data_IF_926169327413
#
_entry.id   IF_926169327413
#
_cell.length_a   1.000
_cell.length_b   1.000
_cell.length_c   1.000
_cell.angle_alpha   90.00
_cell.angle_beta   90.00
_cell.angle_gamma   90.00
#
_symmetry.space_group_name_H-M   'P 1'
#
loop_
_entity.id
_entity.type
_entity.pdbx_description
1 polymer ?
#
# COMPACT_ATOMS: atom_id res chain seq x y z
N UNK A 1 10.77 -6.26 -12.25
CA UNK A 1 9.72 -5.82 -13.32
C UNK A 1 9.87 -4.40 -13.01
N UNK A 2 10.04 -3.18 -14.60
CA UNK A 2 9.77 -2.23 -14.34
C UNK A 2 9.08 -1.08 -13.38
N UNK A 3 8.58 -0.57 -13.01
CA UNK A 3 7.89 -0.18 -12.33
C UNK A 3 7.64 1.30 -12.98
N UNK A 4 8.69 2.03 -13.44
CA UNK A 4 8.78 3.01 -14.22
C UNK A 4 7.70 3.12 -15.77
N UNK A 5 6.81 2.48 -15.88
CA UNK A 5 5.78 2.49 -16.74
C UNK A 5 4.41 2.64 -16.46
N UNK A 6 4.12 3.03 -14.84
CA UNK A 6 3.05 3.47 -14.50
C UNK A 6 2.98 5.10 -14.60
N UNK A 7 2.17 5.30 -16.03
CA UNK A 7 1.67 6.49 -16.32
C UNK A 7 1.07 7.34 -15.08
N UNK A 8 1.99 8.29 -14.63
CA UNK A 8 1.16 9.49 -13.55
C UNK A 8 -0.04 9.56 -13.51
N UNK A 9 -1.11 9.20 -13.08
CA UNK A 9 -2.98 9.74 -13.10
C UNK A 9 -3.64 8.02 -13.50
N UNK A 10 -2.57 6.75 -14.22
CA UNK A 10 -3.95 6.20 -14.40
C UNK A 10 -3.98 4.73 -13.34
N UNK A 11 -3.27 4.90 -12.14
CA UNK A 11 -3.38 3.83 -11.16
C UNK A 11 -2.95 5.21 -9.81
N UNK A 12 -3.76 4.37 -8.80
CA UNK A 12 -3.56 4.55 -7.30
C UNK A 12 -2.66 3.66 -6.69
N UNK A 13 -1.73 4.68 -5.89
CA UNK A 13 -0.85 2.96 -4.57
C UNK A 13 -1.87 3.12 -3.36
N UNK A 14 -2.02 1.95 -3.18
CA UNK A 14 -3.02 1.49 -1.61
C UNK A 14 -1.61 0.36 -0.87
N UNK A 15 -1.99 1.36 0.40
CA UNK A 15 -1.76 0.11 1.57
C UNK A 15 -2.90 -1.01 1.94
N UNK A 16 -1.94 -1.85 2.04
CA UNK A 16 -2.87 -2.96 3.66
C UNK A 16 -2.25 -3.26 4.52
N UNK A 17 -2.74 -2.72 5.27
CA UNK A 17 -2.17 -2.54 6.98
C UNK A 17 -1.94 -3.92 7.40
N UNK A 18 -1.12 -4.05 7.81
CA UNK A 18 -0.63 -5.55 8.86
C UNK A 18 -0.95 -6.78 8.10
N UNK A 19 -0.59 -7.20 6.87
CA UNK A 19 -1.27 -7.92 6.03
C UNK A 19 -0.45 -9.12 6.62
N UNK A 20 -1.44 -10.02 7.76
CA UNK A 20 -0.99 -11.43 8.53
C UNK A 20 -0.96 -12.16 7.49
N UNK A 21 -1.19 -12.01 5.81
CA UNK A 21 -0.52 -12.95 5.40
C UNK A 21 1.16 -13.52 5.94
N UNK A 22 1.20 -14.25 6.89
CA UNK A 22 1.95 -14.88 6.53
C UNK A 22 3.12 -15.07 5.40
N UNK A 23 4.39 -15.70 5.94
CA UNK A 23 5.58 -15.33 4.84
C UNK A 23 5.66 -15.94 3.28
N UNK A 24 4.22 -16.81 3.26
CA UNK A 24 3.82 -17.19 1.62
C UNK A 24 3.44 -16.27 1.27
N UNK A 25 3.07 -15.14 1.31
CA UNK A 25 1.97 -14.54 0.39
C UNK A 25 2.67 -14.12 -0.39
N UNK A 26 2.62 -15.09 -1.87
CA UNK A 26 2.98 -14.94 -2.98
C UNK A 26 2.22 -13.71 -3.32
N UNK A 27 2.63 -13.18 -4.74
CA UNK A 27 1.37 -12.38 -4.89
C UNK A 27 0.70 -12.99 -6.10
N UNK A 28 0.73 -13.65 -6.70
CA UNK A 28 -0.52 -14.80 -6.80
C UNK A 28 -1.42 -15.37 -6.15
N UNK A 29 -1.77 -15.59 -4.71
CA UNK A 29 -2.43 -15.75 -3.66
C UNK A 29 -3.51 -13.99 -3.35
N UNK A 30 -2.51 -13.07 -3.79
CA UNK A 30 -3.32 -12.07 -3.24
C UNK A 30 -4.28 -11.72 -4.86
N UNK A 31 -3.67 -11.81 -5.69
CA UNK A 31 -4.21 -11.31 -6.99
C UNK A 31 -5.60 -12.47 -7.58
N UNK A 32 -5.41 -13.98 -6.90
CA UNK A 32 -6.60 -14.43 -6.52
C UNK A 32 -7.52 -14.62 -5.62
N UNK A 33 -7.34 -13.49 -4.43
CA UNK A 33 -8.14 -13.24 -3.35
C UNK A 33 -9.07 -12.04 -4.54
N UNK A 34 -8.10 -11.05 -4.81
CA UNK A 34 -8.96 -9.63 -5.18
C UNK A 34 -9.65 -10.41 -6.34
N UNK A 35 -9.49 -11.00 -7.41
CA UNK A 35 -10.39 -11.96 -7.89
C UNK A 35 -12.00 -12.97 -7.91
N UNK A 36 -11.44 -13.49 -7.01
CA UNK A 36 -12.17 -14.44 -6.04
C UNK A 36 -13.33 -13.84 -5.21
N UNK A 37 -13.01 -12.37 -4.62
CA UNK A 37 -13.64 -12.07 -3.20
C UNK A 37 -14.37 -10.75 -3.12
N UNK A 38 -13.78 -9.71 -4.55
CA UNK A 38 -14.17 -9.01 -4.88
C UNK A 38 -14.17 -8.73 -6.01
N UNK A 39 -14.11 -9.41 -7.02
CA UNK A 39 -14.62 -9.26 -8.43
C UNK A 39 -13.87 -8.31 -9.09
N UNK A 40 -12.35 -7.77 -8.83
CA UNK A 40 -11.56 -7.01 -9.58
C UNK A 40 -10.50 -7.81 -10.06
N UNK A 41 -10.33 -7.66 -11.54
CA UNK A 41 -9.01 -8.24 -12.46
C UNK A 41 -7.50 -8.09 -11.71
N UNK A 42 -7.17 -9.50 -11.86
CA UNK A 42 -5.67 -9.48 -11.64
C UNK A 42 -4.90 -8.20 -12.20
N UNK A 43 -5.32 -8.35 -13.47
CA UNK A 43 -4.61 -6.92 -14.78
C UNK A 43 -4.21 -5.71 -13.95
N UNK A 44 -5.74 -5.73 -13.24
CA UNK A 44 -5.55 -3.88 -12.56
C UNK A 44 -5.07 -4.37 -11.24
N UNK A 45 -3.96 -5.14 -10.92
CA UNK A 45 -3.31 -4.85 -9.41
C UNK A 45 -1.79 -5.11 -9.83
N UNK A 46 -0.75 -4.43 -9.93
CA UNK A 46 0.27 -4.33 -9.84
C UNK A 46 1.16 -4.25 -8.72
N UNK A 47 1.63 -5.52 -8.08
CA UNK A 47 2.37 -5.74 -6.70
C UNK A 47 3.35 -4.35 -6.64
N UNK A 48 3.52 -3.97 -5.17
CA UNK A 48 5.03 -3.23 -5.04
C UNK A 48 5.56 -3.97 -4.04
N UNK A 49 4.90 -5.04 -3.02
CA UNK A 49 5.83 -5.64 -2.45
C UNK A 49 5.32 -5.04 -0.31
N UNK A 50 5.75 -5.82 0.57
CA UNK A 50 5.62 -5.85 1.75
C UNK A 50 6.75 -4.64 2.37
N UNK A 51 6.73 -3.25 3.04
CA UNK A 51 7.37 -2.43 3.82
C UNK A 51 7.03 -2.46 5.16
N UNK A 52 8.37 -2.71 5.50
CA UNK A 52 8.08 -3.25 7.25
C UNK A 52 7.88 -1.23 7.86
N UNK A 53 7.40 -1.21 8.72
CA UNK A 53 7.19 0.18 9.35
C UNK A 53 8.31 0.63 10.66
N UNK A 54 8.82 1.90 10.81
CA UNK A 54 9.89 1.95 11.56
C UNK A 54 9.32 1.91 13.08
N UNK A 55 10.06 2.26 13.52
CA UNK A 55 9.29 2.57 15.41
C UNK A 55 9.36 3.97 15.48
N UNK A 56 8.59 4.65 16.06
CA UNK A 56 8.43 5.63 16.86
C UNK A 56 9.26 5.94 16.74
N UNK A 57 9.30 7.91 17.01
CA UNK A 57 10.68 8.08 17.64
C UNK A 57 10.39 9.27 18.92
N UNK A 58 11.01 9.64 19.66
CA UNK A 58 10.74 10.21 20.87
C UNK A 58 11.50 11.81 20.40
N UNK A 59 10.99 12.94 20.86
CA UNK A 59 11.28 14.22 20.45
C UNK A 59 12.63 14.10 20.20
N UNK A 60 13.58 13.72 20.83
CA UNK A 60 15.42 13.88 20.69
C UNK A 60 15.31 12.86 19.44
N UNK A 61 14.89 12.16 19.19
CA UNK A 61 14.83 10.91 18.14
C UNK A 61 15.50 9.64 18.12
N UNK A 62 14.89 9.33 19.38
CA UNK A 62 14.93 7.81 19.40
C UNK A 62 14.22 7.06 19.34
N UNK A 63 14.13 5.95 19.40
CA UNK A 63 13.41 4.83 18.55
C UNK A 63 12.32 4.65 19.88
N UNK A 64 11.15 4.44 19.91
CA UNK A 64 10.36 3.49 20.93
C UNK A 64 9.89 2.86 21.00
N UNK A 65 10.73 2.14 21.98
CA UNK A 65 10.57 0.17 22.19
C UNK A 65 9.34 -0.23 21.93
N UNK A 66 8.97 -0.86 20.94
CA UNK A 66 7.58 -1.64 20.94
C UNK A 66 7.00 -1.15 20.06
N UNK A 67 7.08 -0.29 19.08
CA UNK A 67 6.80 0.70 18.10
C UNK A 67 6.84 -0.11 16.77
N UNK A 68 6.25 0.40 15.48
CA UNK A 68 7.12 -0.01 14.48
C UNK A 68 6.80 -1.54 14.23
N UNK A 69 7.75 -2.12 12.86
CA UNK A 69 7.42 -3.60 12.57
C UNK A 69 6.30 -4.22 12.33
N UNK A 70 5.30 -3.22 11.94
CA UNK A 70 4.28 -3.87 11.42
C UNK A 70 4.71 -3.74 9.57
N UNK A 71 4.16 -5.13 8.88
CA UNK A 71 4.24 -5.40 7.48
C UNK A 71 3.23 -5.43 7.10
N UNK A 72 3.37 -3.99 5.94
CA UNK A 72 2.87 -3.20 5.39
C UNK A 72 2.70 -3.52 3.59
N UNK A 73 1.80 -4.04 3.33
CA UNK A 73 1.51 -4.45 1.77
C UNK A 73 0.86 -3.49 0.67
N UNK A 74 1.95 -3.28 -0.13
CA UNK A 74 1.73 -1.93 -1.25
C UNK A 74 1.26 -2.57 -2.39
N UNK A 75 0.41 -2.45 -3.36
CA UNK A 75 0.21 -2.90 -4.32
C UNK A 75 -0.50 -1.20 -5.35
N UNK A 76 -0.42 -0.92 -6.84
CA UNK A 76 -0.96 -0.43 -7.40
C UNK A 76 -2.10 -0.94 -7.78
N UNK A 77 -3.44 -0.19 -8.58
CA UNK A 77 -4.26 -0.70 -8.23
C UNK A 77 -5.19 0.42 -9.80
N UNK A 78 -5.27 0.02 -10.20
CA UNK A 78 -6.06 0.88 -12.16
C UNK A 78 -6.90 1.22 -11.68
N UNK A 79 -7.20 2.99 -12.19
CA UNK A 79 -8.35 3.79 -11.87
C UNK A 79 -9.79 3.32 -12.27
N UNK A 80 -9.76 2.61 -13.37
CA UNK A 80 -10.58 1.73 -13.97
C UNK A 80 -11.63 0.73 -12.67
N UNK A 81 -10.88 0.49 -11.44
CA UNK A 81 -10.70 -1.06 -10.89
C UNK A 81 -11.38 -0.19 -9.32
N UNK A 82 -11.35 1.19 -8.77
CA UNK A 82 -11.44 2.02 -7.99
C UNK A 82 -12.88 1.79 -7.56
N UNK A 83 -14.03 1.87 -8.42
CA UNK A 83 -15.46 1.91 -8.22
C UNK A 83 -15.77 0.75 -7.65
N UNK A 84 -15.16 -0.65 -7.89
CA UNK A 84 -15.62 -1.92 -6.96
C UNK A 84 -14.33 -2.04 -5.88
N UNK A 85 -13.36 -1.12 -6.04
CA UNK A 85 -12.41 -1.40 -4.76
C UNK A 85 -13.00 -0.49 -3.46
N UNK A 86 -13.36 0.36 -3.82
CA UNK A 86 -14.18 1.09 -2.47
C UNK A 86 -14.88 0.59 -1.36
N UNK A 87 -14.98 -0.77 -1.86
CA UNK A 87 -16.12 -1.55 -0.70
C UNK A 87 -15.11 -2.46 -0.25
N UNK A 88 -13.97 -3.17 -0.87
CA UNK A 88 -13.22 -3.75 -0.72
C UNK A 88 -12.39 -2.89 0.50
N UNK A 89 -11.52 -1.77 0.29
CA UNK A 89 -10.81 -0.79 1.34
C UNK A 89 -11.84 -0.98 2.18
N UNK A 90 -12.83 -0.65 2.09
CA UNK A 90 -13.91 -0.42 3.92
C UNK A 90 -13.74 -1.75 4.37
N UNK A 91 -14.19 -2.85 3.92
CA UNK A 91 -14.06 -4.16 4.94
C UNK A 91 -12.78 -4.85 5.23
N UNK A 92 -11.56 -4.60 4.96
CA UNK A 92 -10.25 -4.89 4.70
C UNK A 92 -9.32 -3.71 5.27
N UNK A 93 -10.17 -3.23 5.87
CA UNK A 93 -9.41 -1.54 6.06
C UNK A 93 -8.06 -1.40 5.36
N UNK A 94 -8.05 -1.43 4.15
CA UNK A 94 -7.08 -0.75 2.95
C UNK A 94 -7.12 0.54 2.90
N UNK A 95 -5.90 1.24 2.39
CA UNK A 95 -5.37 2.61 2.50
C UNK A 95 -4.94 3.15 1.76
N UNK A 96 -5.67 4.53 1.29
CA UNK A 96 -5.23 4.67 0.39
C UNK A 96 -3.71 5.71 0.50
N UNK A 97 -2.67 5.59 -0.12
CA UNK A 97 -1.41 6.35 -0.44
C UNK A 97 -1.42 7.63 0.18
N UNK A 98 -2.60 8.29 -0.50
CA UNK A 98 -2.85 9.63 -0.47
C UNK A 98 -3.25 10.25 1.25
N UNK A 99 -3.89 8.87 1.90
CA UNK A 99 -4.47 9.07 3.05
C UNK A 99 -3.58 9.31 4.09
N UNK A 100 -2.46 8.34 3.80
CA UNK A 100 -1.55 8.29 4.99
C UNK A 100 -0.53 9.70 4.45
N UNK A 101 -0.23 10.40 2.71
CA UNK A 101 0.64 11.40 3.28
C UNK A 101 -0.08 12.60 3.75
N UNK A 102 -1.17 12.77 3.05
CA UNK A 102 -1.89 13.74 3.57
C UNK A 102 -2.34 13.83 5.06
N UNK A 103 -2.29 12.76 5.65
CA UNK A 103 -2.44 12.29 6.80
C UNK A 103 -1.03 12.70 7.99
N UNK A 104 0.15 12.86 7.19
CA UNK A 104 1.38 13.35 7.66
C UNK A 104 1.94 11.67 8.71
N UNK A 105 1.34 10.76 7.73
CA UNK A 105 1.63 9.57 8.63
C UNK A 105 2.81 8.86 7.84
N UNK A 106 3.30 9.00 6.27
CA UNK A 106 4.21 8.50 5.68
C UNK A 106 5.70 8.74 6.56
N UNK A 107 6.05 9.19 7.23
CA UNK A 107 7.09 9.05 8.36
C UNK A 107 7.28 7.73 9.01
N UNK A 108 6.46 6.87 8.76
CA UNK A 108 6.17 5.57 9.25
C UNK A 108 7.04 4.51 8.38
N UNK A 109 7.18 4.86 7.43
CA UNK A 109 8.06 4.45 6.32
C UNK A 109 9.55 4.67 5.95
N UNK A 110 10.82 3.76 5.42
CA UNK A 110 11.95 4.00 5.45
C UNK A 110 12.08 4.62 4.20
N UNK A 111 13.03 5.70 4.58
CA UNK A 111 13.16 7.13 3.47
C UNK A 111 13.28 6.14 2.12
N UNK A 112 13.98 5.35 1.32
CA UNK A 112 14.09 4.91 0.24
C UNK A 112 12.83 4.47 -0.67
N UNK A 113 11.62 3.91 0.28
CA UNK A 113 10.10 3.63 0.08
C UNK A 113 9.94 5.24 -0.31
N UNK A 114 9.83 6.30 0.56
CA UNK A 114 9.49 7.29 0.44
C UNK A 114 9.89 8.30 -0.62
N UNK A 115 11.43 8.03 -1.34
CA UNK A 115 12.24 8.68 -2.59
C UNK A 115 11.33 8.02 -3.74
N UNK A 116 10.92 6.51 -3.67
CA UNK A 116 10.59 5.81 -4.66
C UNK A 116 8.99 6.62 -4.81
N UNK A 117 7.72 6.74 -3.67
CA UNK A 117 7.06 7.21 -3.59
C UNK A 117 6.21 8.69 -3.25
N UNK A 118 6.97 9.97 -3.50
CA UNK A 118 6.87 10.48 -2.61
C UNK A 118 5.68 11.50 -2.98
N UNK A 119 4.77 11.28 -4.05
CA UNK A 119 4.23 12.18 -3.93
C UNK A 119 2.67 11.17 -3.89
N UNK A 120 1.19 10.99 -3.84
CA UNK A 120 0.47 10.38 -3.79
C UNK A 120 -0.03 11.21 -5.28
N UNK A 121 -0.78 10.25 -5.85
CA UNK A 121 -1.25 10.90 -7.42
C UNK A 121 -2.79 10.51 -6.81
N UNK A 122 -3.20 12.16 -6.93
CA UNK A 122 -4.89 12.12 -6.64
C UNK A 122 -5.67 11.83 -7.67
N UNK A 123 -6.37 11.07 -7.44
CA UNK A 123 -7.46 10.54 -8.43
C UNK A 123 -8.24 12.00 -8.58
N UNK A 124 -8.30 12.96 -9.34
CA UNK A 124 -9.31 14.23 -9.29
C UNK A 124 -10.56 13.20 -9.99
#
# INVERSE_FOLDING_TARGET
MDWTNIQKGSAVLVLWPDCALHDDMDVLNLKKFFENHLNINQASITDVGCVTTLPDRTEEGEDIPGTGGRRDFFFWLDMDAIPKFIYAKTLLNMIWWSDVYFNQQEGMYPQDFLDAYPDPVIPC
#
